data_IF_625645973908
#
_entry.id   IF_625645973908
#
_cell.length_a   1.000
_cell.length_b   1.000
_cell.length_c   1.000
_cell.angle_alpha   90.00
_cell.angle_beta   90.00
_cell.angle_gamma   90.00
#
_symmetry.space_group_name_H-M   'P 1'
#
loop_
_entity.id
_entity.type
_entity.pdbx_description
1 polymer ?
#
# COMPACT_ATOMS: atom_id res chain seq x y z
N UNK A 1 7.23 -24.37 -77.60
CA UNK A 1 6.49 -24.13 -76.38
C UNK A 1 7.35 -24.20 -74.57
N UNK A 2 8.70 -25.12 -74.84
CA UNK A 2 9.68 -25.04 -74.09
C UNK A 2 10.54 -23.45 -73.85
N UNK A 3 10.34 -23.10 -74.56
CA UNK A 3 10.97 -21.31 -74.32
C UNK A 3 10.14 -20.61 -74.18
N UNK A 4 8.92 -20.96 -74.08
CA UNK A 4 7.48 -19.73 -73.38
C UNK A 4 7.44 -20.28 -71.85
N UNK A 5 8.05 -21.23 -71.99
CA UNK A 5 7.97 -22.04 -70.61
C UNK A 5 9.36 -21.77 -69.48
N UNK A 6 10.74 -20.97 -70.10
CA UNK A 6 11.77 -20.99 -69.37
C UNK A 6 11.39 -19.72 -69.22
N UNK A 7 10.61 -18.42 -70.01
CA UNK A 7 10.59 -16.97 -69.99
C UNK A 7 9.62 -16.68 -69.07
N UNK A 8 8.66 -17.61 -68.72
CA UNK A 8 7.74 -17.14 -67.90
C UNK A 8 8.03 -17.71 -66.28
N UNK A 9 9.16 -18.63 -66.34
CA UNK A 9 10.01 -18.86 -65.24
C UNK A 9 11.07 -17.86 -64.87
N UNK A 10 11.39 -17.59 -65.66
CA UNK A 10 13.05 -16.27 -65.61
C UNK A 10 11.71 -14.95 -65.15
N UNK A 11 10.40 -14.89 -65.51
CA UNK A 11 9.89 -13.80 -64.85
C UNK A 11 9.36 -13.71 -63.70
N UNK A 12 8.60 -14.99 -63.46
CA UNK A 12 8.81 -15.35 -62.13
C UNK A 12 9.80 -14.99 -60.75
N UNK A 13 10.66 -15.44 -61.28
CA UNK A 13 12.19 -15.46 -60.67
C UNK A 13 12.62 -13.83 -60.33
N UNK A 14 11.76 -12.83 -61.21
CA UNK A 14 12.19 -12.05 -61.16
C UNK A 14 10.95 -10.56 -60.67
N UNK A 15 10.26 -11.30 -60.10
CA UNK A 15 9.38 -10.92 -59.50
C UNK A 15 9.88 -10.14 -57.53
N UNK A 16 9.66 -9.37 -57.75
CA UNK A 16 10.37 -8.74 -56.00
C UNK A 16 9.65 -9.45 -54.87
N UNK A 17 10.54 -10.48 -54.08
CA UNK A 17 10.22 -10.53 -52.80
C UNK A 17 9.46 -10.06 -51.68
N UNK A 18 8.47 -9.95 -51.56
CA UNK A 18 7.00 -9.47 -51.15
C UNK A 18 7.77 -9.92 -49.47
N UNK A 19 8.89 -9.63 -48.83
CA UNK A 19 8.79 -9.76 -47.31
C UNK A 19 7.74 -8.98 -46.66
N UNK A 20 6.40 -9.90 -46.52
CA UNK A 20 5.37 -9.47 -45.86
C UNK A 20 5.29 -8.75 -44.38
N UNK A 21 6.49 -8.95 -43.77
CA UNK A 21 6.83 -8.65 -42.59
C UNK A 21 8.24 -9.14 -42.07
N UNK A 22 8.58 -7.27 -41.03
CA UNK A 22 10.28 -7.80 -40.85
C UNK A 22 9.88 -7.62 -38.89
N UNK A 23 10.46 -9.01 -38.50
CA UNK A 23 10.42 -8.50 -37.14
C UNK A 23 12.07 -8.84 -36.80
N UNK A 24 12.50 -7.75 -35.76
CA UNK A 24 13.62 -7.30 -35.02
C UNK A 24 13.31 -7.50 -33.12
N UNK A 25 14.43 -8.65 -33.01
CA UNK A 25 14.35 -9.06 -31.27
C UNK A 25 16.04 -9.04 -31.35
N UNK A 26 16.25 -7.90 -29.67
CA UNK A 26 17.66 -8.26 -29.58
C UNK A 26 17.69 -7.23 -28.61
N UNK A 27 18.64 -6.94 -27.85
CA UNK A 27 19.32 -6.10 -26.61
C UNK A 27 19.28 -4.72 -26.66
N UNK A 28 19.82 -4.45 -27.92
CA UNK A 28 19.26 -3.14 -28.98
C UNK A 28 19.17 -3.33 -30.06
N UNK A 29 17.84 -2.48 -30.67
CA UNK A 29 17.04 -2.89 -32.04
C UNK A 29 16.87 -1.10 -32.73
N UNK A 30 18.22 -0.93 -33.42
CA UNK A 30 18.23 0.01 -34.78
C UNK A 30 17.56 -0.58 -35.76
N UNK A 31 16.73 0.47 -36.28
CA UNK A 31 16.19 0.58 -37.41
C UNK A 31 16.85 1.55 -38.48
N UNK A 32 18.04 1.34 -39.72
CA UNK A 32 18.93 2.64 -40.21
C UNK A 32 18.33 2.61 -41.73
N UNK A 33 17.75 1.67 -42.23
CA UNK A 33 17.11 1.41 -43.39
C UNK A 33 15.64 1.29 -43.77
N UNK A 34 15.24 1.93 -44.42
CA UNK A 34 13.93 1.87 -44.86
C UNK A 34 13.12 0.95 -45.26
N UNK A 35 11.93 0.59 -44.57
CA UNK A 35 11.17 -0.80 -44.80
C UNK A 35 9.57 -0.54 -44.98
N UNK A 36 9.21 -0.64 -46.70
CA UNK A 36 8.07 -0.71 -47.14
C UNK A 36 7.10 -1.19 -46.37
N UNK A 37 7.16 -2.09 -44.92
CA UNK A 37 6.37 -2.43 -44.56
C UNK A 37 6.05 -2.63 -43.39
N UNK A 38 5.30 -3.11 -42.33
CA UNK A 38 5.22 -3.06 -41.33
C UNK A 38 6.36 -3.64 -40.37
N UNK A 39 7.33 -2.83 -39.55
CA UNK A 39 7.90 -3.05 -38.58
C UNK A 39 7.28 -3.64 -36.89
N UNK A 40 7.72 -4.92 -36.75
CA UNK A 40 7.62 -5.53 -35.19
C UNK A 40 9.57 -5.29 -34.97
N UNK A 41 9.47 -4.76 -33.46
CA UNK A 41 10.44 -4.43 -32.73
C UNK A 41 10.52 -4.78 -31.61
N UNK A 42 11.21 -5.56 -30.77
CA UNK A 42 11.54 -5.91 -29.33
C UNK A 42 12.85 -5.86 -28.53
N UNK A 43 12.89 -5.41 -28.00
CA UNK A 43 14.49 -4.76 -27.14
C UNK A 43 14.66 -4.50 -25.92
N UNK A 44 15.30 -4.26 -25.12
CA UNK A 44 15.94 -2.96 -23.72
C UNK A 44 15.71 -1.94 -24.56
N UNK A 45 16.62 -1.57 -26.05
CA UNK A 45 16.65 -0.32 -26.44
C UNK A 45 16.29 -0.55 -27.74
N UNK A 46 15.13 0.15 -28.33
CA UNK A 46 14.61 0.24 -29.59
C UNK A 46 14.61 2.28 -30.64
N UNK A 47 15.74 1.86 -31.32
CA UNK A 47 15.45 3.01 -32.19
C UNK A 47 15.19 2.91 -33.32
N UNK A 48 14.26 3.54 -34.14
CA UNK A 48 13.80 3.66 -35.49
C UNK A 48 14.39 5.17 -36.10
N UNK A 49 15.27 5.23 -36.96
CA UNK A 49 16.27 6.11 -37.53
C UNK A 49 15.71 6.18 -39.01
N UNK A 50 15.17 5.23 -39.76
CA UNK A 50 14.56 5.27 -41.28
C UNK A 50 12.69 5.18 -41.52
N UNK A 51 12.27 5.40 -42.84
CA UNK A 51 10.73 5.18 -42.65
C UNK A 51 10.07 3.93 -42.67
N UNK A 52 9.28 4.05 -42.24
CA UNK A 52 8.43 2.53 -42.12
C UNK A 52 7.29 2.56 -42.71
N UNK A 53 6.50 2.02 -43.10
CA UNK A 53 4.89 1.74 -43.25
C UNK A 53 4.37 1.85 -42.02
N UNK A 54 4.18 0.79 -41.05
CA UNK A 54 3.50 0.88 -39.55
C UNK A 54 4.86 0.51 -38.91
N UNK A 55 4.80 0.76 -37.52
CA UNK A 55 5.60 0.04 -36.70
C UNK A 55 4.50 -0.39 -35.15
N UNK A 56 5.25 -1.42 -34.80
CA UNK A 56 4.74 -1.96 -32.92
C UNK A 56 6.40 -2.16 -32.88
N UNK A 57 6.54 -1.71 -31.73
CA UNK A 57 7.90 -1.11 -30.82
C UNK A 57 7.56 -1.58 -29.18
N UNK A 58 8.20 -2.68 -28.86
CA UNK A 58 8.49 -2.87 -27.32
C UNK A 58 9.54 -2.95 -26.51
N UNK A 59 9.53 -2.25 -25.56
CA UNK A 59 11.21 -2.28 -25.02
C UNK A 59 11.43 -1.46 -23.78
N UNK A 60 12.58 -1.43 -23.41
CA UNK A 60 13.13 -0.14 -21.74
C UNK A 60 12.96 1.28 -22.30
N UNK A 61 13.44 1.54 -23.24
CA UNK A 61 13.89 2.51 -24.04
C UNK A 61 13.46 2.43 -25.61
N UNK A 62 12.19 3.58 -26.09
CA UNK A 62 11.81 3.16 -27.55
C UNK A 62 12.12 4.77 -28.22
N UNK A 63 12.71 4.68 -28.85
CA UNK A 63 12.93 6.11 -29.67
C UNK A 63 12.78 6.22 -31.35
N UNK A 64 11.62 7.70 -31.83
CA UNK A 64 10.91 7.36 -33.44
C UNK A 64 11.40 8.47 -33.81
N UNK A 65 12.77 8.16 -34.41
CA UNK A 65 13.54 9.32 -35.32
C UNK A 65 12.76 9.61 -36.79
N UNK A 66 12.10 8.91 -37.31
CA UNK A 66 11.67 8.94 -38.53
C UNK A 66 10.52 8.54 -39.01
N UNK A 67 9.95 8.71 -39.96
CA UNK A 67 8.10 9.17 -40.16
C UNK A 67 7.68 7.73 -40.51
N UNK A 68 6.35 7.58 -39.97
CA UNK A 68 5.84 6.21 -39.76
C UNK A 68 4.17 6.74 -40.52
N UNK A 69 3.73 6.18 -41.88
CA UNK A 69 3.15 6.28 -42.94
C UNK A 69 2.27 5.87 -42.22
N UNK A 70 1.66 5.05 -41.37
CA UNK A 70 0.33 3.87 -41.12
C UNK A 70 0.75 4.63 -39.31
N UNK A 71 -0.12 3.56 -38.53
CA UNK A 71 0.17 3.77 -36.91
C UNK A 71 1.40 2.98 -36.02
N UNK A 72 1.58 3.72 -35.01
CA UNK A 72 2.38 3.83 -34.35
C UNK A 72 2.07 2.80 -32.54
N UNK A 73 2.20 1.43 -32.31
CA UNK A 73 2.03 1.05 -31.18
C UNK A 73 3.14 0.64 -30.37
N UNK A 74 3.69 1.38 -29.18
CA UNK A 74 4.80 1.46 -28.43
C UNK A 74 4.57 1.19 -26.67
N UNK A 75 4.88 0.10 -26.80
CA UNK A 75 4.96 -0.05 -25.36
C UNK A 75 6.52 -0.23 -24.45
N UNK A 76 6.56 0.38 -23.44
CA UNK A 76 7.73 0.73 -23.05
C UNK A 76 8.17 1.33 -21.38
N UNK A 77 9.22 1.58 -21.05
CA UNK A 77 9.42 2.57 -19.87
C UNK A 77 9.36 3.57 -20.03
N UNK A 78 10.45 4.02 -21.38
CA UNK A 78 10.29 5.86 -21.81
C UNK A 78 10.22 5.46 -23.08
N UNK A 79 9.27 6.50 -23.63
CA UNK A 79 9.08 6.45 -25.09
C UNK A 79 8.94 8.13 -25.38
N UNK A 80 10.00 7.97 -26.55
CA UNK A 80 9.98 9.23 -27.49
C UNK A 80 9.57 9.13 -28.89
N UNK A 81 9.05 10.00 -29.20
CA UNK A 81 7.85 9.93 -30.74
C UNK A 81 8.42 11.28 -30.88
N UNK A 82 9.75 11.46 -32.27
CA UNK A 82 10.35 12.99 -32.64
C UNK A 82 9.69 12.89 -33.89
N UNK A 83 9.27 11.76 -34.76
CA UNK A 83 8.85 12.15 -35.84
C UNK A 83 7.40 12.11 -36.29
N UNK A 84 6.96 12.15 -37.27
CA UNK A 84 5.22 11.81 -37.36
C UNK A 84 4.99 10.83 -38.34
N UNK A 85 3.79 10.70 -37.30
CA UNK A 85 2.62 9.37 -37.73
C UNK A 85 1.78 10.01 -38.39
N UNK A 86 1.59 9.24 -39.57
CA UNK A 86 0.36 9.43 -40.59
C UNK A 86 -1.03 8.99 -39.61
N UNK A 87 -1.39 7.46 -39.09
CA UNK A 87 -2.00 7.35 -38.45
C UNK A 87 -2.43 7.75 -37.49
N UNK A 88 -2.70 6.71 -36.11
CA UNK A 88 -2.69 7.52 -34.83
C UNK A 88 -1.65 6.44 -33.97
N UNK A 89 -1.57 6.93 -32.62
CA UNK A 89 0.21 6.82 -31.96
C UNK A 89 -0.87 6.33 -30.25
N UNK A 90 -0.67 4.92 -30.35
CA UNK A 90 -1.23 3.98 -29.70
C UNK A 90 -0.36 4.02 -28.43
N UNK A 91 0.27 4.09 -27.34
CA UNK A 91 1.18 4.42 -26.63
C UNK A 91 0.95 3.65 -24.83
N UNK A 92 1.84 2.90 -24.33
CA UNK A 92 2.15 3.25 -23.20
C UNK A 92 3.19 2.89 -22.43
N UNK A 93 3.28 3.19 -21.13
CA UNK A 93 4.61 3.39 -20.51
C UNK A 93 4.54 4.12 -19.29
N UNK A 94 5.97 4.28 -18.33
CA UNK A 94 6.24 5.37 -17.52
C UNK A 94 6.53 6.20 -17.85
N UNK A 95 7.23 7.01 -18.65
CA UNK A 95 7.25 8.27 -19.46
C UNK A 95 7.56 8.59 -21.01
N UNK A 96 6.27 9.15 -21.33
CA UNK A 96 5.74 8.85 -22.87
C UNK A 96 6.04 10.95 -23.58
N UNK A 97 6.82 11.25 -24.10
CA UNK A 97 7.24 12.35 -24.74
C UNK A 97 6.96 12.03 -26.61
N UNK A 98 5.43 13.02 -26.79
CA UNK A 98 5.81 13.70 -28.32
C UNK A 98 5.63 14.72 -28.50
N UNK A 99 6.50 14.52 -29.97
CA UNK A 99 6.57 16.13 -30.55
C UNK A 99 6.37 15.88 -31.96
N UNK A 100 6.00 14.86 -32.19
CA UNK A 100 5.37 14.83 -34.08
C UNK A 100 4.11 14.62 -34.01
N UNK A 101 3.73 15.30 -35.34
CA UNK A 101 2.60 15.53 -35.85
C UNK A 101 1.82 13.65 -35.83
N UNK A 102 0.59 13.88 -36.09
CA UNK A 102 -0.47 12.58 -35.84
C UNK A 102 -2.00 12.36 -35.93
N UNK A 103 -2.32 11.74 -36.38
CA UNK A 103 -4.17 11.86 -36.86
C UNK A 103 -4.50 11.81 -35.18
N UNK A 104 -4.46 10.84 -35.13
CA UNK A 104 -5.16 10.38 -33.42
C UNK A 104 -4.17 9.84 -32.49
N UNK A 105 -4.53 9.98 -31.03
CA UNK A 105 -3.47 10.00 -30.19
C UNK A 105 -4.37 9.03 -29.00
N UNK A 106 -3.67 7.72 -28.36
CA UNK A 106 -4.17 6.74 -26.88
C UNK A 106 -2.92 6.85 -26.60
N UNK A 107 -3.25 7.62 -25.68
CA UNK A 107 -1.82 7.67 -24.66
C UNK A 107 -1.80 7.16 -22.99
N UNK A 108 -1.36 6.12 -22.13
CA UNK A 108 -1.56 5.71 -21.16
C UNK A 108 -0.31 5.64 -20.15
N UNK A 109 0.20 6.68 -19.67
CA UNK A 109 1.51 6.27 -18.93
C UNK A 109 1.83 7.18 -17.61
N UNK A 110 2.74 7.09 -16.69
CA UNK A 110 2.92 7.64 -15.31
C UNK A 110 2.87 9.53 -15.61
N UNK A 111 3.97 9.63 -16.67
CA UNK A 111 4.25 11.31 -17.18
C UNK A 111 4.24 11.15 -18.85
N UNK A 112 3.01 12.16 -19.17
CA UNK A 112 2.52 11.85 -20.34
C UNK A 112 2.87 13.38 -20.76
N UNK A 113 4.12 13.99 -21.75
CA UNK A 113 4.49 15.03 -22.34
C UNK A 113 3.89 15.42 -24.08
N UNK A 114 3.06 16.15 -24.09
CA UNK A 114 2.83 16.42 -25.62
C UNK A 114 3.28 18.24 -25.83
N UNK A 115 4.26 18.15 -26.90
CA UNK A 115 5.33 19.48 -27.23
C UNK A 115 4.22 19.92 -27.86
N UNK A 116 4.88 21.93 -27.38
CA UNK A 116 4.57 22.75 -28.37
C UNK A 116 4.29 22.63 -29.88
N UNK A 117 4.85 21.89 -30.30
CA UNK A 117 5.06 21.84 -31.79
C UNK A 117 4.02 20.29 -32.27
N UNK A 118 3.57 19.98 -31.38
CA UNK A 118 3.16 18.56 -31.73
C UNK A 118 1.19 19.26 -32.27
N UNK A 119 0.79 18.67 -33.40
CA UNK A 119 -0.62 18.65 -33.88
C UNK A 119 -1.15 17.10 -33.80
N UNK A 120 -2.18 17.39 -33.11
CA UNK A 120 -3.00 15.86 -33.30
C UNK A 120 -4.00 16.51 -33.70
N UNK A 121 -4.60 15.60 -35.19
CA UNK A 121 -5.09 16.32 -36.08
C UNK A 121 -6.79 16.07 -35.64
N UNK A 122 -7.00 14.79 -34.91
CA UNK A 122 -8.46 14.79 -34.47
C UNK A 122 -8.09 14.95 -32.97
N UNK A 123 -8.44 13.52 -32.34
CA UNK A 123 -8.81 12.94 -31.09
C UNK A 123 -7.23 12.82 -30.61
N UNK A 124 -7.56 13.00 -28.91
CA UNK A 124 -6.56 12.72 -27.92
C UNK A 124 -7.34 11.88 -26.92
N UNK A 125 -6.64 10.82 -26.42
CA UNK A 125 -7.25 10.62 -25.03
C UNK A 125 -6.39 9.97 -24.33
N UNK A 126 -6.00 10.22 -23.25
CA UNK A 126 -4.56 10.42 -22.44
C UNK A 126 -4.74 9.97 -20.62
N UNK A 127 -4.31 9.17 -20.43
CA UNK A 127 -4.22 8.72 -18.89
C UNK A 127 -2.89 8.54 -18.49
N UNK A 128 -3.41 9.35 -17.51
CA UNK A 128 -1.71 9.35 -16.61
C UNK A 128 -1.67 10.09 -14.86
N UNK A 129 -0.55 9.62 -14.69
CA UNK A 129 -0.19 10.12 -13.03
C UNK A 129 -0.16 11.76 -13.74
N UNK A 130 0.42 12.32 -14.30
CA UNK A 130 0.79 13.92 -14.74
C UNK A 130 0.63 13.73 -16.64
N UNK A 131 -0.54 14.34 -16.60
CA UNK A 131 -0.24 14.59 -18.20
C UNK A 131 -0.06 16.37 -18.59
N UNK A 132 0.57 16.79 -19.20
CA UNK A 132 1.18 17.92 -19.87
C UNK A 132 0.80 18.23 -21.33
N UNK A 133 -0.19 19.07 -21.26
CA UNK A 133 -0.29 19.31 -23.21
C UNK A 133 0.07 21.09 -23.08
N UNK A 134 1.34 20.83 -24.24
CA UNK A 134 1.49 22.37 -25.05
C UNK A 134 1.49 22.44 -26.09
N UNK A 135 0.79 21.16 -26.89
CA UNK A 135 0.54 21.43 -28.38
C UNK A 135 -0.87 21.10 -28.36
N UNK A 136 -1.02 21.52 -29.96
CA UNK A 136 -2.21 21.80 -30.52
C UNK A 136 -3.34 20.54 -31.28
N UNK A 137 -4.57 20.24 -30.97
CA UNK A 137 -5.57 19.07 -30.69
C UNK A 137 -6.37 19.86 -31.24
N UNK A 138 -6.68 19.57 -32.77
CA UNK A 138 -7.89 20.41 -33.09
C UNK A 138 -9.57 19.20 -33.00
N UNK A 139 -9.24 17.99 -32.26
CA UNK A 139 -10.35 17.38 -31.99
C UNK A 139 -10.90 17.56 -30.70
N UNK A 140 -11.31 16.53 -29.82
CA UNK A 140 -11.59 16.17 -28.54
C UNK A 140 -10.22 15.53 -27.58
N UNK A 141 -10.24 16.64 -26.76
CA UNK A 141 -8.99 16.01 -26.14
C UNK A 141 -9.45 15.06 -24.07
N UNK A 142 -9.71 13.89 -23.93
CA UNK A 142 -10.05 13.41 -23.10
C UNK A 142 -8.82 12.66 -22.13
N UNK A 143 -9.02 13.56 -21.27
CA UNK A 143 -7.83 13.32 -19.83
C UNK A 143 -8.47 12.71 -18.81
N UNK A 144 -7.31 11.80 -18.72
CA UNK A 144 -7.84 10.68 -17.12
C UNK A 144 -6.67 10.81 -15.99
N UNK A 145 -6.42 12.02 -15.36
CA UNK A 145 -4.88 12.39 -14.23
C UNK A 145 -5.41 12.68 -13.36
N UNK A 146 -4.00 12.46 -12.27
CA UNK A 146 -4.08 13.27 -10.73
C UNK A 146 -3.86 14.70 -10.68
N UNK A 147 -3.16 14.98 -12.04
CA UNK A 147 -2.93 16.41 -12.84
C UNK A 147 -2.36 16.68 -13.62
N UNK A 148 -3.54 17.64 -14.39
CA UNK A 148 -3.09 18.06 -15.69
C UNK A 148 -2.90 19.10 -15.83
N UNK A 149 -2.13 19.92 -16.68
CA UNK A 149 -1.58 21.05 -17.31
C UNK A 149 -1.62 21.12 -18.74
N UNK A 150 -2.73 21.95 -19.07
CA UNK A 150 -3.11 22.94 -20.37
C UNK A 150 -2.40 23.79 -21.15
N UNK A 151 -1.04 23.85 -21.63
CA UNK A 151 -0.90 25.41 -22.07
C UNK A 151 -0.84 25.17 -23.40
N UNK A 152 -1.38 24.17 -24.38
CA UNK A 152 -1.88 24.26 -25.91
C UNK A 152 -2.86 24.19 -26.06
N UNK A 153 -3.70 23.83 -27.30
CA UNK A 153 -4.98 24.73 -27.75
C UNK A 153 -6.02 23.15 -27.84
N UNK A 154 -7.03 22.96 -27.95
CA UNK A 154 -7.74 21.68 -27.86
C UNK A 154 -9.19 21.88 -28.10
N UNK A 155 -10.14 21.07 -29.24
CA UNK A 155 -11.31 22.06 -30.05
C UNK A 155 -11.95 21.39 -28.48
N UNK A 156 -12.03 20.45 -27.48
CA UNK A 156 -12.66 20.37 -26.37
C UNK A 156 -11.87 19.55 -25.49
N UNK A 157 -12.30 19.87 -24.35
CA UNK A 157 -11.35 19.15 -22.86
C UNK A 157 -12.19 18.61 -21.97
N UNK A 158 -12.45 17.36 -22.27
CA UNK A 158 -12.92 16.27 -21.24
C UNK A 158 -11.88 16.07 -20.07
N UNK A 159 -11.57 16.51 -18.82
CA UNK A 159 -11.07 16.04 -17.73
C UNK A 159 -11.67 15.45 -16.78
N UNK A 160 -11.06 14.25 -16.49
CA UNK A 160 -11.41 13.46 -15.42
C UNK A 160 -10.68 13.28 -14.19
N UNK A 161 -10.36 14.39 -13.03
CA UNK A 161 -9.38 14.07 -11.92
C UNK A 161 -9.66 12.50 -11.66
N UNK A 162 -8.09 11.75 -11.46
CA UNK A 162 -8.34 10.59 -10.96
C UNK A 162 -8.01 10.95 -9.54
N UNK A 163 -8.73 10.74 -8.62
CA UNK A 163 -8.04 10.52 -6.91
C UNK A 163 -7.10 9.46 -6.99
N UNK A 164 -5.95 9.75 -7.26
CA UNK A 164 -4.75 9.37 -6.92
C UNK A 164 -4.82 8.07 -5.40
N UNK A 165 -3.67 7.13 -5.76
CA UNK A 165 -3.85 6.86 -4.23
C UNK A 165 -2.80 7.79 -3.12
N UNK A 166 -2.82 8.62 -3.07
CA UNK A 166 -2.67 9.69 -2.06
C UNK A 166 -4.01 10.54 -1.45
N UNK A 167 -5.22 10.41 -2.81
CA UNK A 167 -6.18 11.11 -1.69
C UNK A 167 -7.05 9.95 -1.02
N UNK A 168 -6.44 8.51 -1.25
CA UNK A 168 -6.73 7.38 -0.70
C UNK A 168 -5.50 7.27 0.88
N UNK A 169 -4.70 7.84 0.96
CA UNK A 169 -3.63 7.57 1.59
C UNK A 169 -4.28 8.81 2.81
N UNK A 170 -4.63 9.86 2.47
CA UNK A 170 -4.82 11.25 2.98
C UNK A 170 -6.24 10.74 4.38
N UNK A 171 -7.74 10.08 3.34
CA UNK A 171 -8.79 9.63 3.90
C UNK A 171 -8.50 8.69 5.01
N UNK A 172 -7.80 7.52 4.30
CA UNK A 172 -7.37 6.14 5.18
C UNK A 172 -6.97 7.28 6.62
N UNK A 173 -5.82 7.86 6.18
CA UNK A 173 -5.02 8.67 7.72
C UNK A 173 -6.12 9.25 8.63
N UNK A 174 -6.91 10.29 8.05
CA UNK A 174 -7.83 10.67 8.85
C UNK A 174 -9.34 9.65 9.44
N UNK A 175 -8.91 8.15 8.65
CA UNK A 175 -10.07 7.67 9.20
C UNK A 175 -9.31 7.06 10.56
N UNK A 176 -8.13 6.66 10.43
CA UNK A 176 -7.15 6.06 11.76
C UNK A 176 -7.28 7.29 12.76
N UNK A 177 -6.84 8.59 12.13
CA UNK A 177 -7.01 9.44 13.73
C UNK A 177 -8.36 9.76 14.23
N UNK A 178 -8.84 9.21 13.97
CA UNK A 178 -10.39 9.39 14.13
C UNK A 178 -10.79 8.30 14.82
N UNK A 179 -10.70 7.02 14.61
CA UNK A 179 -10.72 5.51 15.33
C UNK A 179 -10.02 5.66 16.44
N UNK A 180 -8.76 6.59 16.27
CA UNK A 180 -7.95 6.13 17.51
C UNK A 180 -8.02 6.94 18.98
N UNK A 181 -8.99 7.99 18.21
CA UNK A 181 -9.37 8.73 19.56
C UNK A 181 -11.02 8.11 20.13
N UNK A 182 -11.64 7.63 18.82
CA UNK A 182 -12.67 6.90 19.58
C UNK A 182 -12.36 5.99 20.35
N UNK A 183 -11.02 5.23 19.81
CA UNK A 183 -10.53 4.14 20.84
C UNK A 183 -10.23 3.95 22.07
N UNK A 184 -9.42 5.68 21.99
CA UNK A 184 -8.85 5.88 23.32
C UNK A 184 -10.08 6.62 24.22
N UNK A 185 -11.31 6.85 24.17
CA UNK A 185 -11.95 7.27 24.73
C UNK A 185 -13.07 5.93 25.09
N UNK A 186 -13.09 5.26 24.35
CA UNK A 186 -13.33 3.89 24.96
C UNK A 186 -12.90 2.91 25.58
N UNK A 187 -11.69 2.85 25.67
CA UNK A 187 -10.88 1.98 26.85
C UNK A 187 -10.78 3.13 28.38
N UNK A 188 -10.74 4.53 27.97
CA UNK A 188 -11.11 5.25 29.24
C UNK A 188 -12.95 4.72 29.85
N UNK A 189 -13.92 4.69 29.18
CA UNK A 189 -15.33 4.01 29.30
C UNK A 189 -15.15 2.76 29.72
N UNK A 190 -13.80 1.74 29.25
CA UNK A 190 -14.45 0.69 30.01
C UNK A 190 -13.63 0.45 30.96
N UNK A 191 -12.54 1.22 31.21
CA UNK A 191 -11.73 1.27 32.43
C UNK A 191 -12.64 1.60 33.38
N UNK A 192 -13.64 3.05 33.04
CA UNK A 192 -14.53 2.98 34.52
C UNK A 192 -15.56 1.56 34.68
N UNK A 193 -16.03 1.67 33.56
CA UNK A 193 -16.72 0.29 33.36
C UNK A 193 -16.40 -1.15 35.11
N UNK A 194 -15.46 -1.41 34.35
CA UNK A 194 -14.45 -2.09 35.01
C UNK A 194 -14.17 -2.25 36.26
N UNK A 195 -14.12 -1.03 37.22
CA UNK A 195 -13.39 -0.98 37.83
C UNK A 195 -14.60 -0.54 39.00
N UNK A 196 -15.74 -0.09 38.14
CA UNK A 196 -17.54 0.09 39.01
C UNK A 196 -17.80 -1.66 38.75
N UNK A 197 -17.74 -2.50 37.95
CA UNK A 197 -18.67 -3.91 37.90
C UNK A 197 -17.98 -4.61 38.79
N UNK A 198 -16.48 -4.56 38.51
CA UNK A 198 -15.51 -5.92 39.11
C UNK A 198 -14.59 -5.11 40.05
N UNK A 199 -14.60 -4.17 41.47
CA UNK A 199 -14.15 -3.73 42.04
C UNK A 199 -12.67 -4.59 42.96
N UNK A 200 -13.40 -5.80 43.51
CA UNK A 200 -12.45 -6.55 43.74
C UNK A 200 -11.13 -7.51 43.01
N UNK A 201 -11.33 -7.91 41.70
CA UNK A 201 -10.91 -7.99 41.21
C UNK A 201 -9.68 -7.17 40.49
N UNK A 202 -10.25 -5.91 40.65
CA UNK A 202 -9.38 -4.80 39.62
C UNK A 202 -8.41 -4.16 40.44
N UNK A 203 -8.62 -3.69 42.25
CA UNK A 203 -8.22 -3.75 43.14
C UNK A 203 -6.74 -5.01 43.70
N UNK A 204 -7.10 -6.19 43.18
CA UNK A 204 -6.40 -7.46 43.59
C UNK A 204 -4.73 -7.04 42.63
N UNK A 205 -5.22 -7.06 41.31
CA UNK A 205 -4.68 -6.80 39.91
C UNK A 205 -3.70 -5.74 40.28
N UNK A 206 -4.48 -4.56 40.52
CA UNK A 206 -3.60 -3.17 40.85
C UNK A 206 -2.56 -3.47 41.93
N UNK A 207 -2.92 -3.79 43.33
CA UNK A 207 -2.34 -4.08 44.14
C UNK A 207 -0.67 -4.98 43.72
N UNK A 208 -0.84 -6.09 42.83
CA UNK A 208 0.39 -6.38 42.55
C UNK A 208 0.70 -5.83 41.42
N UNK A 209 0.38 -4.65 40.59
CA UNK A 209 0.92 -3.86 39.83
C UNK A 209 1.96 -3.03 40.60
N UNK A 210 1.56 -2.71 41.37
CA UNK A 210 2.22 -2.12 42.19
C UNK A 210 3.83 -2.38 43.69
N UNK A 211 3.54 -3.81 43.96
CA UNK A 211 4.52 -4.14 44.95
C UNK A 211 5.84 -4.68 43.99
N UNK A 212 5.24 -5.35 42.99
CA UNK A 212 6.63 -5.87 42.50
C UNK A 212 6.91 -5.06 40.79
N UNK A 213 7.00 -4.00 40.85
CA UNK A 213 6.96 -3.71 38.87
C UNK A 213 7.93 -4.33 37.94
N UNK A 214 9.08 -4.14 38.58
CA UNK A 214 10.25 -4.76 37.63
C UNK A 214 9.65 -6.27 37.71
N UNK A 215 9.34 -7.15 38.48
CA UNK A 215 9.41 -8.70 38.57
C UNK A 215 8.46 -9.09 37.33
N UNK A 216 7.24 -8.09 38.23
CA UNK A 216 5.51 -8.27 36.66
C UNK A 216 5.98 -8.19 35.71
N UNK A 217 6.58 -6.61 35.16
CA UNK A 217 7.19 -6.56 33.84
C UNK A 217 7.69 -7.89 32.94
N UNK A 218 8.92 -8.32 33.79
CA UNK A 218 10.23 -9.21 33.33
C UNK A 218 9.01 -10.47 33.17
N UNK A 219 8.45 -11.08 34.56
CA UNK A 219 7.67 -12.33 33.59
C UNK A 219 6.39 -11.96 33.08
N UNK A 220 6.10 -11.06 32.94
CA UNK A 220 4.33 -10.97 32.04
C UNK A 220 5.06 -10.76 30.41
N UNK A 221 6.38 -9.87 30.34
CA UNK A 221 6.60 -10.08 28.77
C UNK A 221 6.90 -11.73 28.22
N UNK A 222 8.16 -12.21 29.57
CA UNK A 222 7.70 -14.17 28.92
C UNK A 222 6.71 -14.42 28.89
N UNK A 223 5.70 -14.10 29.46
CA UNK A 223 4.26 -14.91 29.17
C UNK A 223 3.37 -14.35 28.33
N UNK A 224 3.82 -13.37 27.50
CA UNK A 224 3.24 -12.81 26.58
C UNK A 224 3.90 -13.74 25.39
N UNK A 225 5.22 -13.52 25.08
CA UNK A 225 6.25 -14.22 24.29
C UNK A 225 5.57 -15.73 24.03
N UNK A 226 5.93 -16.19 25.52
CA UNK A 226 5.49 -17.73 25.24
C UNK A 226 4.28 -18.21 24.94
N UNK A 227 2.90 -17.59 25.24
CA UNK A 227 1.60 -17.42 25.13
C UNK A 227 1.53 -17.39 23.89
N UNK A 228 1.92 -16.56 23.02
CA UNK A 228 1.85 -16.09 21.33
C UNK A 228 2.30 -17.15 20.67
N UNK A 229 3.75 -17.91 21.27
CA UNK A 229 4.37 -19.45 20.53
C UNK A 229 3.71 -20.20 20.48
N UNK A 230 2.92 -20.29 22.24
CA UNK A 230 1.84 -21.19 21.91
C UNK A 230 0.84 -21.37 21.49
N UNK A 231 0.20 -20.21 21.06
CA UNK A 231 -0.82 -20.09 20.16
C UNK A 231 -0.57 -20.47 18.53
N UNK A 232 0.74 -19.99 18.43
CA UNK A 232 0.95 -20.47 16.97
C UNK A 232 1.34 -21.89 16.51
N UNK A 233 2.05 -22.47 17.15
CA UNK A 233 1.89 -23.92 17.47
C UNK A 233 0.70 -24.70 17.82
N UNK A 234 -0.05 -24.30 18.14
CA UNK A 234 -1.72 -24.82 18.45
C UNK A 234 -2.57 -24.70 16.64
N UNK A 235 -1.84 -23.07 16.05
CA UNK A 235 -2.53 -22.94 14.98
C UNK A 235 -2.29 -23.56 14.05
N UNK A 236 -1.10 -23.64 13.48
CA UNK A 236 -0.44 -25.06 13.25
C UNK A 236 -1.44 -26.42 12.08
N UNK A 237 -1.62 -26.64 13.94
CA UNK A 237 -3.10 -27.88 13.68
C UNK A 237 -4.58 -27.12 12.96
N UNK A 238 -4.69 -27.61 11.96
CA UNK A 238 -6.48 -27.60 11.13
C UNK A 238 -7.33 -27.65 12.62
N UNK A 239 -7.21 -28.86 13.20
CA UNK A 239 -8.16 -28.49 14.47
C UNK A 239 -7.49 -27.98 15.63
N UNK A 240 -6.69 -27.43 15.59
CA UNK A 240 -6.01 -26.44 17.11
C UNK A 240 -6.57 -24.92 16.37
N UNK A 241 -6.72 -24.35 14.96
CA UNK A 241 -6.70 -23.27 14.79
C UNK A 241 -8.05 -22.68 15.25
N UNK A 242 -9.46 -23.13 15.71
CA UNK A 242 -10.66 -22.25 16.24
C UNK A 242 -9.97 -22.34 17.68
N UNK A 243 -9.29 -23.27 18.26
CA UNK A 243 -8.63 -23.04 19.67
C UNK A 243 -8.11 -21.74 19.69
N UNK A 244 -6.67 -22.12 18.54
CA UNK A 244 -5.73 -21.27 19.05
C UNK A 244 -6.47 -19.62 18.25
N UNK A 245 -7.58 -19.53 18.27
CA UNK A 245 -8.02 -17.98 17.52
C UNK A 245 -8.87 -17.57 18.99
N UNK A 246 -9.73 -18.89 19.54
CA UNK A 246 -10.23 -18.16 20.90
C UNK A 246 -9.16 -17.66 22.02
N UNK A 247 -8.22 -18.42 22.08
CA UNK A 247 -7.12 -18.01 23.07
C UNK A 247 -6.54 -16.84 22.87
N UNK A 248 -5.65 -16.52 21.62
CA UNK A 248 -5.59 -15.19 21.17
C UNK A 248 -6.15 -14.05 21.45
N UNK A 249 -7.99 -14.17 20.88
CA UNK A 249 -8.67 -13.24 21.40
C UNK A 249 -8.96 -13.16 22.70
N UNK A 250 -8.46 -13.85 23.47
CA UNK A 250 -8.80 -13.96 25.16
C UNK A 250 -7.33 -13.47 25.44
N UNK A 251 -6.26 -13.71 24.71
CA UNK A 251 -4.91 -12.83 24.87
C UNK A 251 -5.15 -11.19 24.95
N UNK A 252 -5.07 -10.96 23.55
CA UNK A 252 -5.58 -9.47 23.53
C UNK A 252 -6.97 -8.76 23.86
N UNK A 253 -7.70 -9.53 24.37
CA UNK A 253 -8.53 -8.83 25.64
C UNK A 253 -8.02 -8.55 26.82
N UNK A 254 -7.31 -9.60 27.42
CA UNK A 254 -5.97 -9.54 28.63
C UNK A 254 -4.95 -8.66 28.20
N UNK A 255 -4.82 -8.12 27.42
CA UNK A 255 -3.40 -7.02 26.83
C UNK A 255 -4.33 -5.65 27.07
N UNK A 256 -5.32 -5.90 26.24
CA UNK A 256 -6.38 -4.38 26.33
C UNK A 256 -6.48 -4.27 27.61
N UNK A 257 -7.07 -4.94 28.90
CA UNK A 257 -7.25 -4.83 30.21
C UNK A 257 -5.81 -4.65 31.03
N UNK A 258 -5.06 -4.97 30.64
CA UNK A 258 -3.31 -4.17 31.40
C UNK A 258 -3.52 -3.07 31.46
N UNK A 259 -3.18 -2.40 30.60
CA UNK A 259 -2.72 -1.12 30.24
C UNK A 259 -3.51 -0.21 31.51
N UNK A 260 -5.26 -0.88 32.03
CA UNK A 260 -6.11 -0.12 32.38
C UNK A 260 -5.58 0.03 34.31
N UNK A 261 -5.29 -1.25 34.62
CA UNK A 261 -4.57 -1.21 35.96
C UNK A 261 -3.65 -0.67 36.08
N UNK A 262 -2.28 -0.53 35.00
CA UNK A 262 -1.25 -0.09 34.92
C UNK A 262 -2.12 1.61 35.00
N UNK A 263 -2.58 2.26 34.60
CA UNK A 263 -2.85 3.59 34.43
C UNK A 263 -3.43 4.24 35.80
N UNK A 264 -4.51 2.83 36.44
CA UNK A 264 -4.68 3.77 38.15
C UNK A 264 -3.84 3.53 38.77
N UNK A 265 -3.05 2.47 38.55
CA UNK A 265 -1.41 2.61 40.19
C UNK A 265 -0.64 3.85 39.72
N UNK A 266 -0.26 4.06 38.19
CA UNK A 266 0.03 5.20 38.57
C UNK A 266 -0.39 6.57 38.55
N UNK A 267 -1.47 7.01 38.38
CA UNK A 267 -2.80 7.56 38.95
C UNK A 267 -2.72 7.45 40.40
N UNK A 268 -2.54 6.47 40.84
CA UNK A 268 -2.58 6.46 42.50
C UNK A 268 -1.25 7.13 43.09
N UNK A 269 0.00 6.49 42.58
CA UNK A 269 0.88 6.53 43.03
C UNK A 269 1.19 8.41 43.26
N UNK A 270 0.57 9.08 41.97
CA UNK A 270 0.72 10.75 41.40
C UNK A 270 -0.26 11.64 42.70
N UNK A 271 -0.88 10.79 42.63
CA UNK A 271 -2.01 11.53 43.98
C UNK A 271 -1.25 11.20 45.58
N UNK A 272 -0.88 10.32 45.93
CA UNK A 272 0.25 9.68 46.78
C UNK A 272 0.99 10.83 47.08
N UNK A 273 1.80 11.06 46.20
CA UNK A 273 2.56 11.95 45.44
C UNK A 273 2.78 13.35 46.02
N UNK A 274 1.33 13.66 46.05
CA UNK A 274 0.57 14.99 46.46
C UNK A 274 0.14 15.09 47.56
N UNK A 275 -0.26 13.95 48.30
CA UNK A 275 -1.37 13.79 49.35
C UNK A 275 -2.80 14.66 49.46
N UNK A 276 -3.15 13.95 48.25
CA UNK A 276 -4.42 14.70 47.89
C UNK A 276 -4.83 13.42 48.51
N UNK A 277 -6.44 13.26 49.22
CA UNK A 277 -7.19 12.19 48.82
C UNK A 277 -8.41 12.62 47.79
N UNK A 278 -8.87 11.80 47.10
CA UNK A 278 -9.62 11.89 45.56
C UNK A 278 -10.33 10.22 45.67
N UNK A 279 -11.42 10.32 45.02
CA UNK A 279 -12.16 9.42 44.35
C UNK A 279 -11.39 8.41 43.65
N UNK A 280 -11.76 7.24 43.43
CA UNK A 280 -11.11 5.96 42.68
C UNK A 280 -11.02 6.32 41.40
N UNK A 281 -12.61 7.19 40.83
CA UNK A 281 -12.61 7.31 39.07
C UNK A 281 -11.51 9.16 38.86
N UNK A 282 -11.24 9.84 39.67
CA UNK A 282 -10.37 10.59 39.18
C UNK A 282 -8.83 10.24 39.10
N UNK A 283 -8.77 9.29 40.14
CA UNK A 283 -6.94 8.67 39.98
C UNK A 283 -7.49 7.80 38.94
N UNK A 284 -7.99 6.97 38.53
CA UNK A 284 -7.82 6.71 37.14
C UNK A 284 -7.79 7.21 35.82
N UNK A 285 -8.60 8.71 35.53
CA UNK A 285 -8.80 9.48 34.99
C UNK A 285 -7.09 9.68 34.73
N UNK A 286 -6.97 10.31 35.91
CA UNK A 286 -5.98 10.96 35.88
C UNK A 286 -4.32 10.33 35.42
N UNK A 287 -4.47 9.02 36.09
CA UNK A 287 -3.36 8.10 35.86
C UNK A 287 -3.43 7.45 34.23
N UNK A 288 -4.82 7.50 33.70
CA UNK A 288 -4.79 6.74 32.01
C UNK A 288 -4.06 8.48 30.71
N UNK A 289 -5.05 9.63 31.35
CA UNK A 289 -4.44 10.44 30.93
C UNK A 289 -2.71 10.90 30.76
N UNK A 290 -2.28 10.49 31.70
CA UNK A 290 -0.74 10.69 32.23
C UNK A 290 -0.13 9.50 31.49
N UNK A 291 -0.69 8.66 31.28
CA UNK A 291 0.03 7.24 30.82
C UNK A 291 -0.18 7.51 29.29
N UNK A 292 -1.34 8.34 28.81
CA UNK A 292 -1.82 8.17 27.51
C UNK A 292 -0.76 9.34 27.01
N UNK A 293 -0.28 10.10 27.65
CA UNK A 293 0.78 11.53 27.21
C UNK A 293 2.32 10.65 27.20
N UNK A 294 2.32 9.79 27.98
CA UNK A 294 4.05 9.27 27.86
C UNK A 294 3.71 8.51 26.39
N UNK A 295 2.70 7.76 26.49
CA UNK A 295 2.89 6.98 24.94
C UNK A 295 3.06 7.89 23.77
N UNK A 296 2.62 8.97 23.73
CA UNK A 296 2.91 9.85 23.21
C UNK A 296 4.20 10.62 22.28
N UNK A 297 5.25 10.20 23.34
CA UNK A 297 6.62 10.48 22.90
C UNK A 297 7.24 9.73 22.17
N UNK A 298 7.58 10.40 20.78
CA UNK A 298 8.11 9.79 20.26
C UNK A 298 9.57 8.97 20.16
N UNK A 299 9.42 7.45 19.48
CA UNK A 299 10.47 6.67 20.08
C UNK A 299 10.36 6.12 21.80
N UNK A 300 10.39 6.70 22.29
CA UNK A 300 10.59 6.51 24.40
C UNK A 300 8.93 5.78 23.97
N UNK A 301 7.72 6.42 23.71
CA UNK A 301 6.17 6.06 23.76
C UNK A 301 6.14 4.32 23.73
N UNK A 302 7.07 3.97 22.56
CA UNK A 302 7.25 2.64 22.35
C UNK A 302 7.54 1.24 23.37
N UNK A 303 8.68 1.90 24.04
CA UNK A 303 9.05 1.20 25.29
C UNK A 303 8.49 1.27 26.24
N UNK A 304 7.51 2.77 26.63
CA UNK A 304 6.56 2.43 28.23
C UNK A 304 5.69 1.80 27.85
N UNK A 305 4.73 1.46 26.25
CA UNK A 305 3.73 1.22 25.81
C UNK A 305 4.07 -1.00 26.37
N UNK A 306 5.15 -1.41 26.06
CA UNK A 306 5.48 -2.34 25.92
C UNK A 306 5.55 -2.77 27.17
N UNK A 307 6.59 -1.88 28.33
CA UNK A 307 6.74 -2.17 29.76
C UNK A 307 4.86 -2.08 30.52
N UNK A 308 4.17 -1.26 30.20
CA UNK A 308 2.98 -0.88 31.00
C UNK A 308 2.20 -2.55 30.53
N UNK A 309 1.95 -2.53 29.37
CA UNK A 309 1.48 -3.72 28.76
C UNK A 309 2.21 -5.07 29.16
N UNK A 310 3.05 -5.49 29.31
CA UNK A 310 3.71 -6.64 30.04
C UNK A 310 3.55 -6.07 31.71
N UNK A 311 3.51 -4.93 32.32
CA UNK A 311 3.68 -4.88 33.89
C UNK A 311 2.04 -5.66 34.43
N UNK A 312 1.09 -5.04 33.98
CA UNK A 312 -0.39 -5.17 33.79
C UNK A 312 -0.26 -7.03 33.16
N UNK A 313 0.09 -7.38 32.50
CA UNK A 313 -0.39 -8.68 32.02
C UNK A 313 0.44 -9.65 33.60
N UNK A 314 1.24 -9.29 33.40
CA UNK A 314 2.04 -10.27 34.44
C UNK A 314 1.35 -10.07 35.96
N UNK A 315 0.57 -9.12 36.59
CA UNK A 315 -0.59 -8.37 37.47
C UNK A 315 -1.19 -9.49 37.39
N UNK A 316 -1.79 -9.60 36.08
CA UNK A 316 -3.64 -10.16 36.31
C UNK A 316 -2.88 -11.69 36.63
N UNK A 317 -1.65 -12.25 36.04
CA UNK A 317 -1.72 -13.58 36.04
C UNK A 317 -1.11 -14.02 36.97
N UNK A 318 -0.59 -13.37 37.94
CA UNK A 318 0.17 -13.38 39.38
C UNK A 318 -1.15 -13.56 40.16
N UNK A 319 -1.98 -12.50 40.13
CA UNK A 319 -3.31 -12.26 40.87
C UNK A 319 -3.94 -13.04 40.67
N UNK A 320 -4.29 -13.94 39.55
CA UNK A 320 -4.81 -15.27 39.57
C UNK A 320 -4.17 -16.57 39.87
N UNK A 321 -3.21 -16.65 39.64
CA UNK A 321 -1.97 -17.54 40.30
C UNK A 321 -2.57 -17.77 41.90
N UNK A 322 -2.42 -16.73 42.64
CA UNK A 322 -2.00 -16.74 44.12
C UNK A 322 -3.46 -16.77 44.47
N UNK A 323 -4.98 -16.79 43.93
CA UNK A 323 -6.19 -16.36 44.25
C UNK A 323 -6.59 -17.53 43.98
N UNK A 324 -6.67 -18.40 42.94
CA UNK A 324 -6.85 -20.10 42.72
C UNK A 324 -7.08 -20.76 44.42
N UNK A 325 -8.73 -20.88 44.48
CA UNK A 325 -8.71 -22.05 45.68
C UNK A 325 -8.03 -22.87 45.77
N UNK A 326 -6.92 -23.14 46.56
CA UNK A 326 -6.21 -24.31 46.66
C UNK A 326 -6.99 -25.07 47.56
N UNK A 327 -7.01 -26.62 46.68
CA UNK A 327 -7.28 -27.69 46.88
C UNK A 327 -6.90 -28.30 48.63
N UNK A 328 -7.24 -27.15 50.18
CA UNK A 328 -6.62 -27.30 51.01
C UNK A 328 -7.42 -28.78 51.21
N UNK A 329 -7.26 -30.12 51.61
CA UNK A 329 -7.30 -31.24 52.68
C UNK A 329 -8.88 -30.89 53.46
N UNK A 330 -10.02 -31.41 53.45
CA UNK A 330 -11.16 -31.41 54.67
C UNK A 330 -9.86 -31.44 55.92
N UNK A 331 -10.36 -30.56 56.59
CA UNK A 331 -10.17 -31.08 58.29
C UNK A 331 -10.67 -32.25 58.61
N UNK A 332 -10.07 -33.49 58.87
CA UNK A 332 -10.87 -34.04 59.74
C UNK A 332 -11.79 -33.90 60.52
N UNK A 333 -12.96 -33.99 60.58
CA UNK A 333 -14.14 -34.20 62.22
C UNK A 333 -13.31 -35.23 62.92
N UNK A 334 -12.55 -35.32 64.05
CA UNK A 334 -12.18 -36.06 64.86
C UNK A 334 -13.87 -35.91 65.87
N UNK A 335 -14.79 -36.13 64.89
CA UNK A 335 -15.67 -37.19 65.95
C UNK A 335 -15.76 -38.20 66.79
N UNK A 336 -15.36 -38.27 68.14
CA UNK A 336 -16.12 -39.66 68.96
C UNK A 336 -15.47 -40.01 69.98
N UNK A 337 -16.49 -40.56 70.90
CA UNK A 337 -17.80 -40.23 71.45
C UNK A 337 -17.87 -39.80 72.89
#
# INVERSE_FOLDING_TARGET
MKRLLILSLLFMLLLPHAQALQMLSGDQVSVDSAIEDDLFAAGNTVTLNAPVAGAVLAGGNITVNAPISGDLFALGGHIVVNADVGGKIVAAGGEIEVTSATKNAVIAGGTVTIHPDTVISRDAVIAGGTVTNAGRIIGNLTVRAENFYNTGSAGSVDFKQTEGLRGFRTRVQALKDIIYLLMTVGFLILGIIVLKVFPAPFFIVEEEVRKSPLKNTLVGFVLIIASVILIILIAVTIVGFPVAFIMGMLLLIALMLSSLFVSFALGRKIMDLCNVKTNDLLIFILGYVVLRLLFLIPYAGWFIRIGAISLGFGAIMYAVYKHRPGMTTPRAVSSTP
#
